data_IF_802389460762
#
_entry.id   IF_802389460762
#
_cell.length_a   1.000
_cell.length_b   1.000
_cell.length_c   1.000
_cell.angle_alpha   90.00
_cell.angle_beta   90.00
_cell.angle_gamma   90.00
#
_symmetry.space_group_name_H-M   'P 1'
#
loop_
_entity.id
_entity.type
_entity.pdbx_description
1 polymer ?
#
# COMPACT_ATOMS: atom_id res chain seq x y z
N UNK A 1 -18.95 -9.68 8.37
CA UNK A 1 -17.87 -8.93 6.90
C UNK A 1 -18.58 -9.35 5.84
N UNK A 2 -18.93 -8.77 5.20
CA UNK A 2 -19.77 -9.29 3.86
C UNK A 2 -18.89 -10.49 2.67
N UNK A 3 -19.69 -11.13 2.08
CA UNK A 3 -18.97 -12.07 1.00
C UNK A 3 -18.22 -11.07 -0.05
N UNK A 4 -18.80 -10.00 -0.43
CA UNK A 4 -17.83 -9.29 -1.11
C UNK A 4 -16.57 -8.31 -0.60
N UNK A 5 -16.67 -8.35 0.41
CA UNK A 5 -15.42 -7.15 1.12
C UNK A 5 -14.73 -8.89 1.58
N UNK A 6 -14.94 -9.69 2.11
CA UNK A 6 -14.19 -10.88 2.19
C UNK A 6 -13.51 -11.51 1.09
N UNK A 7 -13.91 -11.81 -0.14
CA UNK A 7 -13.10 -11.43 -1.12
C UNK A 7 -12.29 -10.50 -1.61
N UNK A 8 -12.07 -9.22 -1.50
CA UNK A 8 -11.13 -8.44 -1.82
C UNK A 8 -10.27 -8.48 -1.29
N UNK A 9 -10.15 -8.35 0.57
CA UNK A 9 -9.05 -8.39 1.65
C UNK A 9 -8.46 -9.70 1.66
N UNK A 10 -9.17 -11.09 0.90
CA UNK A 10 -8.39 -12.23 0.59
C UNK A 10 -7.63 -11.59 -0.19
N UNK A 11 -8.04 -11.33 -1.52
CA UNK A 11 -7.23 -10.93 -2.45
C UNK A 11 -6.09 -9.81 -2.32
N UNK A 12 -6.02 -9.05 -1.86
CA UNK A 12 -4.92 -7.95 -1.26
C UNK A 12 -4.18 -8.63 -0.15
N UNK A 13 -4.50 -9.71 0.68
CA UNK A 13 -3.29 -10.04 1.41
C UNK A 13 -2.80 -11.53 0.96
N UNK A 14 -3.74 -12.28 0.30
CA UNK A 14 -2.77 -13.24 -1.25
C UNK A 14 -1.94 -12.50 -2.27
N UNK A 15 -2.21 -11.32 -2.08
CA UNK A 15 -1.05 -10.64 -3.10
C UNK A 15 -0.85 -9.40 -2.81
N UNK A 16 0.29 -9.93 -2.57
CA UNK A 16 1.77 -8.73 -1.80
C UNK A 16 2.35 -8.11 -2.80
N UNK A 17 2.22 -7.80 -3.95
CA UNK A 17 2.89 -7.09 -5.40
C UNK A 17 2.48 -5.16 -5.39
N UNK A 18 1.68 -5.16 -4.44
CA UNK A 18 1.09 -3.49 -4.28
C UNK A 18 -0.01 -3.37 -5.29
N UNK A 19 -1.02 -4.19 -5.50
CA UNK A 19 -2.25 -3.89 -6.48
C UNK A 19 -3.03 -2.91 -6.64
N UNK A 20 -3.40 -2.22 -7.71
CA UNK A 20 -4.46 -1.14 -7.81
C UNK A 20 -5.52 -1.83 -7.54
N UNK A 21 -6.80 -1.03 -7.39
CA UNK A 21 -8.17 -1.39 -7.31
C UNK A 21 -8.46 -1.94 -8.50
N UNK A 22 -8.18 -1.34 -9.55
CA UNK A 22 -8.39 -2.18 -11.61
C UNK A 22 -7.89 -3.74 -11.48
N UNK A 23 -6.66 -3.84 -11.11
CA UNK A 23 -6.12 -4.89 -10.81
C UNK A 23 -6.38 -6.08 -9.53
N UNK A 24 -7.54 -5.51 -8.52
CA UNK A 24 -7.80 -6.37 -7.68
C UNK A 24 -9.18 -6.91 -8.23
N UNK A 25 -10.03 -6.25 -9.03
CA UNK A 25 -11.29 -5.89 -9.46
C UNK A 25 -11.28 -6.83 -10.66
N UNK A 26 -10.36 -7.38 -11.41
CA UNK A 26 -9.71 -8.04 -12.63
C UNK A 26 -9.34 -9.61 -11.84
N UNK A 27 -8.86 -9.42 -10.96
CA UNK A 27 -8.67 -11.03 -10.47
C UNK A 27 -10.15 -11.69 -9.98
N UNK A 28 -11.09 -10.36 -9.31
CA UNK A 28 -12.67 -10.79 -9.12
C UNK A 28 -13.65 -10.98 -10.20
N UNK A 29 -12.78 -11.09 -11.18
CA UNK A 29 -13.75 -11.48 -12.21
C UNK A 29 -14.61 -12.75 -12.54
N UNK A 30 -16.22 -12.53 -12.58
CA UNK A 30 -16.79 -13.55 -12.43
C UNK A 30 -17.48 -13.53 -11.22
N UNK A 31 -17.68 -12.90 -10.11
CA UNK A 31 -17.63 -13.05 -9.11
C UNK A 31 -19.11 -11.83 -8.86
N UNK A 32 -19.14 -11.30 -9.53
CA UNK A 32 -20.37 -9.87 -9.49
C UNK A 32 -20.30 -9.04 -8.54
N UNK A 33 -18.63 -8.69 -8.44
CA UNK A 33 -18.55 -7.56 -7.74
C UNK A 33 -17.81 -6.22 -8.76
N UNK A 34 -19.06 -5.26 -8.71
CA UNK A 34 -18.76 -4.08 -9.22
C UNK A 34 -16.99 -3.20 -9.34
N UNK A 35 -16.42 -2.56 -10.28
CA UNK A 35 -15.56 -1.48 -9.52
C UNK A 35 -15.78 -0.51 -8.51
N UNK A 36 -16.91 0.03 -8.22
CA UNK A 36 -16.90 1.08 -7.10
C UNK A 36 -17.13 0.03 -5.72
N UNK A 37 -17.47 -0.83 -6.14
CA UNK A 37 -17.75 -2.01 -4.41
C UNK A 37 -16.31 -1.93 -3.99
N UNK A 38 -15.41 -2.13 -5.34
CA UNK A 38 -13.81 -2.70 -4.77
C UNK A 38 -13.44 -1.56 -4.02
N UNK A 39 -13.65 -0.47 -5.05
CA UNK A 39 -12.60 1.07 -3.97
C UNK A 39 -13.52 1.41 -2.91
N UNK A 40 -15.06 1.32 -2.56
CA UNK A 40 -15.30 1.65 -0.96
C UNK A 40 -15.04 0.44 0.14
N UNK A 41 -14.58 -0.62 -0.64
CA UNK A 41 -14.14 -2.15 0.27
C UNK A 41 -13.02 -1.37 0.56
N UNK A 42 -12.04 -1.28 -0.36
CA UNK A 42 -10.42 -0.75 -0.23
C UNK A 42 -10.45 0.18 0.81
N UNK A 43 -11.47 1.67 0.87
CA UNK A 43 -11.20 2.13 1.50
C UNK A 43 -11.30 1.92 3.25
N UNK A 44 -12.31 1.32 3.29
CA UNK A 44 -12.64 0.38 4.21
C UNK A 44 -12.08 0.24 5.37
N UNK A 45 -11.31 -1.18 4.51
CA UNK A 45 -10.19 -1.92 4.73
C UNK A 45 -8.70 -0.93 5.18
N UNK A 46 -8.52 -0.26 4.73
CA UNK A 46 -7.34 1.18 4.84
C UNK A 46 -7.84 1.92 5.94
N UNK A 47 -9.07 2.33 6.13
CA UNK A 47 -9.47 2.91 7.42
C UNK A 47 -9.36 2.25 8.43
N UNK A 48 -9.81 0.83 8.77
CA UNK A 48 -9.78 -0.46 9.61
C UNK A 48 -8.12 -0.33 9.69
N UNK A 49 -7.29 -0.40 9.36
CA UNK A 49 -5.74 -0.73 9.46
C UNK A 49 -5.46 -1.86 9.07
N UNK A 50 -6.63 -2.74 8.39
CA UNK A 50 -6.55 -3.99 7.61
C UNK A 50 -5.38 -4.29 6.58
N UNK A 51 -5.06 -2.90 5.63
CA UNK A 51 -4.54 -2.77 4.68
C UNK A 51 -4.13 -1.42 4.60
N UNK A 52 -2.68 -0.93 3.85
CA UNK A 52 -2.30 0.15 4.06
C UNK A 52 -2.43 0.53 2.54
N UNK A 53 -2.41 1.89 2.00
CA UNK A 53 -2.15 2.44 1.04
C UNK A 53 -0.88 2.93 0.46
N UNK A 54 -0.51 3.11 -0.67
CA UNK A 54 0.93 3.59 -1.10
C UNK A 54 0.49 4.51 -2.56
N UNK A 55 1.15 5.72 -2.81
CA UNK A 55 0.37 6.58 -3.69
C UNK A 55 1.98 5.70 -4.60
N UNK A 56 2.01 5.93 -5.97
CA UNK A 56 3.25 5.13 -6.61
C UNK A 56 3.06 5.76 -8.54
N UNK A 57 3.36 6.30 -8.92
CA UNK A 57 3.12 6.90 -10.26
C UNK A 57 1.73 7.10 -10.58
N UNK A 58 0.93 8.44 -9.68
CA UNK A 58 0.29 9.17 -9.81
C UNK A 58 -1.20 7.80 -9.41
N UNK A 59 -0.99 6.77 -9.28
CA UNK A 59 -2.13 5.71 -8.99
C UNK A 59 -1.96 5.22 -7.23
N UNK A 60 -3.12 5.16 -6.93
CA UNK A 60 -2.95 4.48 -5.10
C UNK A 60 -2.87 2.86 -5.63
N UNK A 61 -1.78 2.31 -4.73
CA UNK A 61 -1.92 1.15 -4.75
C UNK A 61 -2.27 0.68 -3.23
N UNK A 62 -2.34 -0.78 -3.13
CA UNK A 62 -2.81 -1.23 -1.67
C UNK A 62 -1.94 -2.37 -1.52
N UNK A 63 -1.51 -2.58 0.06
CA UNK A 63 -0.40 -3.26 0.44
C UNK A 63 -0.92 -4.15 1.86
N UNK A 64 -0.33 -5.57 1.75
CA UNK A 64 -0.78 -5.99 2.44
C UNK A 64 -0.22 -6.19 4.18
N UNK A 65 1.22 -5.11 3.52
CA UNK A 65 1.45 -5.52 5.16
C UNK A 65 1.33 -4.32 6.00
N UNK A 66 0.40 -4.23 6.83
CA UNK A 66 0.25 -3.46 7.97
C UNK A 66 1.23 -2.97 8.80
N UNK A 67 2.69 -3.48 8.77
CA UNK A 67 3.50 -3.17 9.81
C UNK A 67 4.41 -2.13 9.07
N UNK A 68 4.68 -1.26 10.39
CA UNK A 68 5.55 -0.13 9.52
C UNK A 68 6.65 -0.89 8.70
N UNK A 69 6.07 -0.17 7.79
CA UNK A 69 7.94 0.06 6.63
C UNK A 69 7.75 1.09 5.00
N UNK A 70 9.27 1.13 4.96
CA UNK A 70 9.26 2.68 3.55
C UNK A 70 9.17 1.29 2.07
N UNK A 71 9.00 1.87 1.14
CA UNK A 71 8.97 2.04 -0.08
C UNK A 71 10.03 1.97 -0.69
N UNK A 72 10.64 1.21 -1.73
CA UNK A 72 11.86 2.17 -2.68
C UNK A 72 11.16 1.55 -4.12
N UNK A 73 11.56 2.46 -5.00
CA UNK A 73 11.00 2.19 -6.45
C UNK A 73 12.00 2.95 -7.19
N UNK A 74 11.54 2.10 -8.33
CA UNK A 74 12.75 2.49 -9.69
C UNK A 74 12.60 3.54 -10.78
N UNK A 75 12.91 4.49 -10.75
CA UNK A 75 12.71 5.83 -11.72
C UNK A 75 12.26 5.47 -13.10
N UNK A 76 12.67 4.35 -13.92
CA UNK A 76 12.95 3.70 -14.70
C UNK A 76 12.18 2.91 -15.59
N UNK A 77 12.17 1.95 -14.14
CA UNK A 77 10.77 0.50 -14.97
C UNK A 77 9.57 0.61 -14.32
N UNK A 78 9.73 1.57 -13.02
CA UNK A 78 8.53 2.01 -11.99
C UNK A 78 8.33 0.35 -10.81
N UNK A 79 9.32 -0.42 -10.93
CA UNK A 79 9.23 -1.36 -9.59
C UNK A 79 9.42 -0.54 -8.52
N UNK A 80 8.11 -1.24 -7.89
CA UNK A 80 8.04 -0.83 -6.45
C UNK A 80 8.21 -2.21 -5.09
N UNK A 81 8.82 -2.19 -4.20
CA UNK A 81 9.18 -3.12 -3.00
C UNK A 81 8.96 -2.52 -1.88
N UNK A 82 8.49 -3.70 -1.08
CA UNK A 82 8.58 -2.89 0.74
C UNK A 82 10.26 -2.87 1.13
N UNK A 83 11.02 -2.12 1.70
CA UNK A 83 11.57 -2.39 2.42
C UNK A 83 11.72 -1.52 4.04
N UNK A 84 12.46 -2.51 4.88
CA UNK A 84 12.42 -2.24 6.54
C UNK A 84 12.60 -0.74 6.60
N UNK A 85 11.85 -0.27 7.83
CA UNK A 85 12.30 1.29 8.20
C UNK A 85 13.67 0.91 8.69
N UNK A 86 14.55 2.27 8.25
CA UNK A 86 15.55 2.91 9.47
C UNK A 86 15.66 2.51 10.62
N UNK A 87 16.75 2.14 11.63
CA UNK A 87 16.81 2.65 12.64
C UNK A 87 15.83 3.76 13.26
N UNK A 88 15.27 3.37 14.24
CA UNK A 88 14.37 4.71 15.03
C UNK A 88 15.22 5.63 15.15
N UNK A 89 16.92 5.94 15.55
CA UNK A 89 17.24 6.80 16.18
C UNK A 89 17.22 8.60 15.73
N UNK A 90 16.42 8.51 14.58
CA UNK A 90 15.83 10.19 14.03
C UNK A 90 14.93 10.33 14.52
N UNK A 91 13.99 9.62 15.28
CA UNK A 91 12.41 9.89 15.82
C UNK A 91 11.94 9.87 16.80
N UNK A 92 13.36 9.68 17.54
CA UNK A 92 12.88 9.85 18.89
C UNK A 92 12.71 11.67 19.58
N UNK A 93 12.92 12.47 18.70
CA UNK A 93 12.55 13.68 19.34
C UNK A 93 11.66 14.44 18.01
N UNK A 94 10.23 15.03 18.85
CA UNK A 94 9.46 15.91 17.30
C UNK A 94 9.97 17.24 17.74
N UNK A 95 10.62 17.61 16.51
CA UNK A 95 11.11 19.02 15.80
C UNK A 95 9.87 19.77 15.88
N UNK A 96 10.13 21.17 16.01
CA UNK A 96 9.06 22.29 15.99
C UNK A 96 7.72 22.13 16.81
N UNK A 97 6.64 22.95 16.17
CA UNK A 97 5.28 22.34 16.94
C UNK A 97 4.60 21.29 16.57
N UNK A 98 5.28 20.30 16.25
CA UNK A 98 4.53 19.25 16.16
C UNK A 98 4.79 18.37 17.56
N UNK A 99 3.42 18.08 18.37
CA UNK A 99 3.35 17.94 19.61
C UNK A 99 3.33 16.33 19.31
N UNK A 100 2.82 15.65 19.10
CA UNK A 100 3.39 13.86 18.45
C UNK A 100 3.39 13.51 16.86
N UNK A 101 3.74 12.25 16.53
CA UNK A 101 4.11 11.89 15.28
C UNK A 101 3.02 10.27 14.96
N UNK A 102 2.16 10.91 14.39
CA UNK A 102 1.21 9.83 13.96
C UNK A 102 1.46 9.09 13.34
N UNK A 103 2.35 9.35 11.76
CA UNK A 103 2.70 8.72 11.00
C UNK A 103 4.11 9.18 10.82
N UNK A 104 5.27 8.04 10.18
CA UNK A 104 6.48 8.20 9.20
C UNK A 104 6.43 7.66 7.96
N UNK A 105 6.51 8.34 7.23
CA UNK A 105 6.67 7.97 5.69
C UNK A 105 7.90 7.79 5.41
N UNK A 106 8.42 6.61 4.25
CA UNK A 106 9.87 6.51 4.12
C UNK A 106 10.06 5.95 2.83
N UNK A 107 10.36 6.49 1.95
CA UNK A 107 10.59 5.92 0.51
C UNK A 107 12.21 6.66 -0.21
N UNK A 108 12.25 5.61 -1.05
CA UNK A 108 13.77 5.30 -1.65
C UNK A 108 13.48 5.29 -3.32
N UNK A 109 13.75 6.46 -3.76
CA UNK A 109 13.69 6.34 -5.37
C UNK A 109 15.30 6.03 -5.96
N UNK A 110 15.11 5.47 -7.13
CA UNK A 110 16.73 5.02 -7.76
C UNK A 110 16.48 4.74 -9.02
N UNK A 111 17.46 3.64 -8.96
CA UNK A 111 17.44 3.11 -10.80
C UNK A 111 17.91 1.15 -10.20
N UNK A 112 17.31 0.46 -10.19
CA UNK A 112 17.21 -0.85 -9.72
C UNK A 112 18.11 -1.21 -10.75
N UNK A 113 18.92 -2.59 -10.06
CA UNK A 113 20.05 -3.44 -10.52
C UNK A 113 19.77 -3.64 -12.15
N UNK A 114 18.95 -4.01 -12.73
CA UNK A 114 18.17 -4.42 -14.18
C UNK A 114 18.37 -3.23 -15.02
N UNK A 115 17.88 -1.96 -14.28
CA UNK A 115 17.89 -0.63 -15.04
C UNK A 115 19.15 0.20 -15.13
N UNK A 116 19.91 -0.42 -14.51
CA UNK A 116 21.67 0.39 -14.22
C UNK A 116 22.55 0.04 -15.73
#
# INVERSE_FOLDING_TARGET
>A
MTRQKRAIVENVLNRCDHPTAQEIHRDLDGQGIGLATVYRNLALLAEEGIITTVEHEGEVRYDCNNEPHGHASCMVCGALWDIPLPPSKGVGHVPGPLAAISMVEFSLRGTCHDCQ
#
